data_IF_822432203696
#
_entry.id   IF_822432203696
#
_cell.length_a   1.000
_cell.length_b   1.000
_cell.length_c   1.000
_cell.angle_alpha   90.00
_cell.angle_beta   90.00
_cell.angle_gamma   90.00
#
_symmetry.space_group_name_H-M   'P 1'
#
loop_
_entity.id
_entity.type
_entity.pdbx_description
1 polymer ?
#
# COMPACT_ATOMS: atom_id res chain seq x y z
N UNK A 1 -3.29 -23.30 -16.78
CA UNK A 1 -3.45 -22.04 -17.29
C UNK A 1 -2.36 -21.89 -15.85
N UNK A 2 -1.28 -21.15 -15.58
CA UNK A 2 -0.46 -20.79 -14.23
C UNK A 2 -0.93 -19.47 -14.14
N UNK A 3 -1.97 -19.64 -12.51
CA UNK A 3 -2.57 -18.21 -12.35
C UNK A 3 -1.45 -17.29 -11.62
N UNK A 4 -2.45 -16.35 -11.79
CA UNK A 4 -1.08 -14.71 -11.73
C UNK A 4 -2.12 -14.02 -10.81
N UNK A 5 -0.96 -13.31 -9.84
CA UNK A 5 -1.35 -12.19 -8.84
C UNK A 5 -1.01 -10.47 -9.66
N UNK A 6 -1.71 -9.64 -9.60
CA UNK A 6 -3.45 -9.89 -9.37
C UNK A 6 -3.75 -10.69 -10.52
N UNK A 7 -5.61 -11.25 -10.74
CA UNK A 7 -5.87 -11.21 -11.67
C UNK A 7 -6.59 -10.81 -12.71
N UNK A 8 -6.34 -9.40 -12.14
CA UNK A 8 -7.39 -8.33 -12.73
C UNK A 8 -7.14 -7.21 -11.88
N UNK A 9 -6.92 -6.02 -12.99
CA UNK A 9 -7.25 -4.65 -11.98
C UNK A 9 -8.00 -4.28 -10.94
N UNK A 10 -7.39 -3.69 -10.07
CA UNK A 10 -7.93 -2.96 -9.10
C UNK A 10 -7.43 -1.74 -9.19
N UNK A 11 -8.31 -0.96 -8.79
CA UNK A 11 -8.58 0.42 -9.27
C UNK A 11 -8.57 1.24 -7.89
N UNK A 12 -8.31 2.36 -7.68
CA UNK A 12 -8.11 3.48 -6.94
C UNK A 12 -8.58 3.19 -5.18
N UNK A 13 -7.38 2.26 -5.09
CA UNK A 13 -7.25 1.69 -3.77
C UNK A 13 -6.85 2.78 -2.90
N UNK A 14 -7.63 3.55 -2.17
CA UNK A 14 -7.38 4.67 -1.44
C UNK A 14 -7.06 4.23 0.35
N UNK A 15 -5.76 5.11 0.83
CA UNK A 15 -5.54 5.22 2.08
C UNK A 15 -5.82 6.63 2.62
N UNK A 16 -6.52 6.47 3.59
CA UNK A 16 -6.39 8.14 4.44
C UNK A 16 -6.10 7.32 5.87
N UNK A 17 -4.80 8.19 6.27
CA UNK A 17 -4.33 8.01 7.95
C UNK A 17 -4.11 8.95 8.40
N UNK A 18 -4.57 9.17 9.54
CA UNK A 18 -4.38 10.42 10.41
C UNK A 18 -5.44 10.24 11.81
N UNK A 19 -4.64 10.84 13.13
CA UNK A 19 -5.60 10.72 13.94
C UNK A 19 -6.18 12.08 14.07
N UNK A 20 -7.36 12.57 14.56
CA UNK A 20 -8.52 13.99 14.90
C UNK A 20 -7.87 14.50 15.67
N UNK A 21 -6.58 14.13 16.28
CA UNK A 21 -6.91 14.67 17.86
C UNK A 21 -5.12 15.45 18.18
N UNK A 22 -3.87 14.58 17.77
CA UNK A 22 -2.45 14.62 17.84
C UNK A 22 -1.87 15.25 17.31
N UNK A 23 -0.78 16.30 17.15
CA UNK A 23 0.42 16.98 16.76
C UNK A 23 1.17 16.03 15.90
N UNK A 24 1.04 14.72 16.07
CA UNK A 24 1.54 13.36 15.33
C UNK A 24 1.90 13.30 14.64
N UNK A 25 2.83 12.98 14.01
CA UNK A 25 3.33 12.77 12.43
C UNK A 25 2.42 11.54 12.08
N UNK A 26 1.40 11.32 11.59
CA UNK A 26 0.06 10.19 11.27
C UNK A 26 -0.29 10.06 10.23
N UNK A 27 -0.27 11.43 9.60
CA UNK A 27 -1.37 11.80 8.07
C UNK A 27 -0.35 11.12 6.66
N UNK A 28 -1.22 10.32 6.32
CA UNK A 28 -0.99 9.75 4.72
C UNK A 28 -2.19 9.78 3.87
N UNK A 29 -2.06 10.28 2.57
CA UNK A 29 -3.27 10.37 1.69
C UNK A 29 -2.99 10.23 0.41
N UNK A 30 -3.35 8.77 0.02
CA UNK A 30 -3.08 8.49 -1.46
C UNK A 30 -3.72 7.14 -1.81
N UNK A 31 -3.94 6.93 -3.04
CA UNK A 31 -4.76 6.25 -4.27
C UNK A 31 -3.34 5.30 -4.94
N UNK A 32 -3.78 3.92 -4.99
CA UNK A 32 -2.86 2.80 -5.96
C UNK A 32 -3.19 2.14 -6.86
N UNK A 33 -3.50 2.13 -7.57
CA UNK A 33 -4.08 1.13 -8.85
C UNK A 33 -3.16 -0.23 -8.63
N UNK A 34 -3.50 -1.47 -8.18
CA UNK A 34 -2.73 -2.57 -8.69
C UNK A 34 -3.59 -3.20 -9.92
N UNK A 35 -2.21 -3.64 -11.00
CA UNK A 35 -2.58 -4.27 -12.22
C UNK A 35 -1.92 -5.32 -12.50
N UNK A 36 -2.36 -6.57 -13.49
CA UNK A 36 -1.22 -7.28 -14.40
C UNK A 36 -0.43 -6.60 -14.82
N UNK A 37 0.95 -7.27 -14.95
CA UNK A 37 2.13 -6.52 -16.00
C UNK A 37 1.34 -6.99 -17.00
N UNK A 38 1.54 -5.94 -18.38
CA UNK A 38 1.32 -5.53 -19.52
C UNK A 38 2.46 -7.08 -20.09
N UNK A 39 1.46 -7.74 -20.72
CA UNK A 39 2.34 -8.49 -22.17
C UNK A 39 2.80 -9.71 -21.55
N UNK A 40 2.04 -10.52 -20.59
CA UNK A 40 2.27 -11.69 -19.27
C UNK A 40 3.47 -11.67 -19.19
N UNK A 41 4.08 -10.66 -18.51
CA UNK A 41 5.64 -10.56 -17.96
C UNK A 41 4.95 -11.03 -16.58
N UNK A 42 6.20 -11.74 -15.29
CA UNK A 42 5.97 -11.75 -14.57
C UNK A 42 7.11 -10.81 -13.69
N UNK A 43 6.83 -10.37 -12.33
CA UNK A 43 7.59 -10.07 -11.48
C UNK A 43 6.74 -8.71 -11.23
N UNK A 44 7.64 -7.91 -10.62
CA UNK A 44 6.85 -6.91 -9.87
C UNK A 44 7.66 -5.58 -10.12
N UNK A 45 6.39 -4.46 -10.49
CA UNK A 45 6.94 -2.76 -10.93
C UNK A 45 5.40 -1.92 -9.64
N UNK A 46 6.90 -0.56 -9.61
CA UNK A 46 6.21 0.12 -8.87
C UNK A 46 6.40 1.59 -9.39
N UNK A 47 4.88 2.31 -9.81
CA UNK A 47 5.03 3.62 -10.71
C UNK A 47 4.88 4.65 -9.71
N UNK A 48 5.92 5.88 -9.60
CA UNK A 48 5.16 6.57 -8.94
C UNK A 48 5.58 8.17 -9.94
N UNK A 49 5.84 7.82 -10.92
CA UNK A 49 6.20 9.32 -11.63
C UNK A 49 4.78 10.32 -12.43
N UNK A 50 3.71 9.71 -12.25
CA UNK A 50 2.42 10.17 -12.34
C UNK A 50 1.83 11.58 -11.92
N UNK A 51 1.90 11.41 -10.52
CA UNK A 51 1.27 12.38 -9.90
C UNK A 51 2.18 12.61 -8.63
N UNK A 52 3.07 13.92 -8.67
CA UNK A 52 3.83 14.65 -7.57
C UNK A 52 2.90 15.40 -7.14
N UNK A 53 2.49 15.26 -5.67
CA UNK A 53 2.03 15.53 -4.77
C UNK A 53 3.05 16.67 -4.41
N UNK A 54 3.19 18.15 -4.86
CA UNK A 54 3.94 18.85 -3.82
C UNK A 54 2.72 18.93 -2.43
N UNK A 55 4.04 19.15 -1.71
CA UNK A 55 3.46 19.63 0.07
C UNK A 55 3.12 21.10 -0.59
N UNK A 56 2.74 21.99 0.54
CA UNK A 56 2.46 23.25 0.68
C UNK A 56 3.57 23.99 0.41
N UNK A 57 4.47 23.71 0.23
CA UNK A 57 5.83 24.41 0.00
C UNK A 57 6.79 24.22 -0.77
N UNK A 58 6.47 23.14 -1.76
CA UNK A 58 7.07 22.84 -2.96
C UNK A 58 8.13 21.78 -2.65
N UNK A 59 8.24 21.13 -1.53
CA UNK A 59 9.51 20.33 -0.90
C UNK A 59 8.91 18.62 -1.92
N UNK A 60 9.96 17.87 -2.25
CA UNK A 60 10.17 17.21 -3.12
C UNK A 60 10.01 16.16 -1.72
N UNK A 61 8.92 16.10 -0.64
CA UNK A 61 8.40 14.56 0.24
C UNK A 61 8.65 13.91 -0.52
N UNK A 62 7.81 14.02 -1.96
CA UNK A 62 7.73 13.20 -2.93
C UNK A 62 8.77 11.71 -2.70
N UNK A 63 9.82 12.16 -2.97
CA UNK A 63 11.10 11.22 -3.11
C UNK A 63 11.58 10.58 -1.73
N UNK A 64 11.36 11.11 -0.92
CA UNK A 64 11.14 10.26 0.37
C UNK A 64 10.15 9.39 0.40
N UNK A 65 8.61 9.50 0.30
CA UNK A 65 7.86 8.84 0.76
C UNK A 65 7.10 7.65 -0.07
N UNK A 66 7.28 8.22 -1.58
CA UNK A 66 6.45 7.16 -2.46
C UNK A 66 7.78 6.00 -2.49
N UNK A 67 9.02 5.90 -1.82
CA UNK A 67 10.00 4.22 -1.71
C UNK A 67 9.24 3.49 -0.25
N UNK A 68 8.51 4.72 0.70
CA UNK A 68 8.25 4.25 1.79
C UNK A 68 6.88 3.28 1.48
N UNK A 69 5.73 4.14 0.60
CA UNK A 69 4.48 3.23 0.31
C UNK A 69 5.23 1.84 -0.32
N UNK A 70 6.31 1.99 -1.33
CA UNK A 70 6.51 0.76 -2.07
C UNK A 70 6.82 -0.20 -0.59
N UNK A 71 7.72 0.20 -0.30
CA UNK A 71 8.01 -0.85 1.08
C UNK A 71 7.10 -1.28 1.73
N UNK A 72 6.16 -0.54 1.98
CA UNK A 72 4.68 -1.17 2.44
C UNK A 72 4.19 -2.30 2.05
N UNK A 73 3.93 -2.22 0.59
CA UNK A 73 3.37 -2.85 -0.65
C UNK A 73 3.78 -4.18 -0.51
N UNK A 74 5.03 -4.06 -0.55
CA UNK A 74 6.03 -5.28 -0.51
C UNK A 74 6.01 -6.14 1.38
N UNK A 75 6.39 -5.55 1.52
CA UNK A 75 5.91 -6.13 3.03
C UNK A 75 4.54 -7.30 2.94
N UNK A 76 3.73 -6.47 2.41
CA UNK A 76 2.51 -7.43 2.81
C UNK A 76 2.25 -8.04 1.34
N UNK A 77 2.72 -7.91 0.72
CA UNK A 77 2.97 -9.26 -0.71
C UNK A 77 3.51 -10.02 -0.12
N UNK A 78 4.85 -9.95 0.60
CA UNK A 78 5.86 -11.00 1.31
C UNK A 78 5.33 -11.78 2.06
N UNK A 79 4.14 -11.31 2.96
CA UNK A 79 3.55 -12.15 3.97
C UNK A 79 4.46 -11.80 5.32
N UNK A 80 4.77 -10.28 5.49
CA UNK A 80 5.98 -9.57 6.24
C UNK A 80 4.05 -9.18 7.11
N UNK A 81 4.55 -9.16 8.55
CA UNK A 81 3.12 -8.31 9.82
C UNK A 81 3.26 -6.86 9.21
N UNK A 82 2.24 -6.39 9.95
CA UNK A 82 1.54 -4.81 9.22
C UNK A 82 2.97 -4.72 10.06
N UNK A 83 3.38 -3.81 9.77
CA UNK A 83 4.53 -2.38 10.20
C UNK A 83 4.51 -1.69 11.48
N UNK A 84 5.11 -1.93 12.54
CA UNK A 84 5.11 -1.31 13.43
C UNK A 84 5.97 0.09 14.21
N UNK A 85 5.22 0.72 13.95
CA UNK A 85 5.60 2.61 14.60
C UNK A 85 6.04 3.11 15.38
N UNK A 86 6.45 3.83 16.55
CA UNK A 86 6.34 4.35 17.76
C UNK A 86 5.25 5.12 18.10
N UNK A 87 4.66 5.50 17.35
CA UNK A 87 3.46 6.12 17.65
C UNK A 87 1.99 5.29 17.38
N UNK A 88 2.30 4.00 16.71
CA UNK A 88 1.18 3.13 16.63
C UNK A 88 1.33 1.97 17.86
N UNK A 89 0.05 2.39 18.92
CA UNK A 89 -0.16 0.93 19.36
C UNK A 89 -0.28 -0.29 18.62
N UNK A 90 -0.33 -1.46 18.55
CA UNK A 90 -0.09 -2.59 18.35
C UNK A 90 -1.63 -3.10 17.62
N UNK A 91 -1.73 -3.90 16.55
CA UNK A 91 -2.92 -4.05 16.26
C UNK A 91 -1.70 -5.58 16.18
N UNK A 92 -1.44 -6.84 16.47
CA UNK A 92 -0.71 -7.90 16.68
C UNK A 92 -1.31 -9.40 15.55
N UNK A 93 -2.76 -9.48 15.27
CA UNK A 93 -3.39 -10.39 14.24
C UNK A 93 -2.63 -10.31 13.12
N UNK A 94 -2.27 -10.76 12.74
CA UNK A 94 -1.88 -11.55 11.40
C UNK A 94 -3.52 -11.33 10.35
N UNK A 95 -4.02 -10.28 9.64
CA UNK A 95 -4.82 -10.97 8.46
C UNK A 95 -4.22 -10.65 7.10
N UNK A 96 -3.62 -11.52 6.80
CA UNK A 96 -4.09 -12.04 4.95
C UNK A 96 -4.44 -12.96 5.25
N UNK A 97 -4.83 -13.75 4.84
CA UNK A 97 -5.12 -15.24 3.44
C UNK A 97 -3.94 -14.86 2.97
N UNK A 98 -3.28 -16.08 2.81
CA UNK A 98 -1.52 -16.50 2.19
C UNK A 98 -2.02 -16.60 0.59
N UNK A 99 -1.71 -15.38 0.47
CA UNK A 99 -1.37 -15.37 -1.60
C UNK A 99 0.24 -15.78 -1.25
N UNK A 100 0.58 -16.72 -2.37
CA UNK A 100 2.17 -16.52 -2.58
C UNK A 100 3.12 -15.96 -2.39
N UNK A 101 4.13 -15.86 -1.90
CA UNK A 101 5.16 -14.82 -1.30
C UNK A 101 5.77 -14.67 -2.56
N UNK A 102 6.05 -13.26 -2.27
CA UNK A 102 7.16 -12.36 -3.22
C UNK A 102 8.20 -13.30 -4.16
N UNK A 103 8.50 -14.16 -3.26
CA UNK A 103 9.94 -15.11 -3.11
C UNK A 103 9.22 -16.64 -3.74
N UNK A 104 8.47 -17.24 -4.66
CA UNK A 104 8.09 -18.11 -5.10
C UNK A 104 7.62 -19.17 -3.94
N UNK A 105 6.57 -18.83 -3.39
CA UNK A 105 5.35 -19.83 -2.07
C UNK A 105 5.01 -21.23 -3.35
N UNK A 106 6.15 -22.40 -3.03
CA UNK A 106 5.51 -23.48 -4.07
C UNK A 106 4.08 -23.68 -3.88
N UNK A 107 3.46 -23.30 -3.29
CA UNK A 107 1.17 -23.37 -3.79
C UNK A 107 0.72 -21.93 -3.75
N UNK A 108 1.67 -20.91 -4.24
CA UNK A 108 0.78 -19.71 -4.61
C UNK A 108 0.86 -18.76 -6.08
N UNK A 109 0.27 -18.44 -6.43
CA UNK A 109 0.17 -17.59 -7.89
C UNK A 109 1.49 -16.76 -8.20
N UNK A 110 1.98 -17.00 -9.40
CA UNK A 110 2.88 -15.87 -9.74
C UNK A 110 2.71 -14.64 -9.88
N UNK A 111 3.28 -13.50 -9.12
CA UNK A 111 3.77 -12.40 -9.11
C UNK A 111 3.61 -11.69 -10.20
N UNK A 112 2.74 -11.48 -10.66
CA UNK A 112 2.74 -10.64 -12.15
C UNK A 112 2.32 -9.01 -12.24
N UNK A 113 2.68 -8.33 -10.91
CA UNK A 113 2.17 -7.07 -10.44
C UNK A 113 2.79 -5.98 -11.11
N UNK A 114 2.32 -4.71 -11.78
CA UNK A 114 2.38 -3.14 -11.30
C UNK A 114 1.23 -2.62 -10.57
N UNK A 115 2.08 -2.05 -9.44
CA UNK A 115 1.51 -1.10 -9.29
C UNK A 115 1.97 0.83 -9.34
N UNK A 116 1.02 1.26 -9.33
CA UNK A 116 0.65 2.89 -9.52
C UNK A 116 0.31 3.19 -8.66
N UNK A 117 1.64 4.89 -8.37
CA UNK A 117 0.98 5.66 -7.56
C UNK A 117 -0.17 6.35 -8.03
N UNK A 118 -1.41 6.87 -7.50
CA UNK A 118 -2.48 7.52 -8.93
C UNK A 118 -2.20 8.68 -8.14
N UNK A 119 -2.45 9.22 -7.15
CA UNK A 119 -2.54 10.31 -6.52
C UNK A 119 -1.72 10.16 -5.01
N UNK A 120 -1.39 11.46 -4.48
CA UNK A 120 -0.86 11.36 -2.97
C UNK A 120 -1.09 13.07 -2.73
N UNK A 121 -1.01 13.26 -1.60
CA UNK A 121 -0.87 14.13 -0.53
C UNK A 121 -0.07 13.82 0.57
N UNK A 122 1.00 14.88 1.06
CA UNK A 122 1.65 15.42 1.71
C UNK A 122 1.58 16.60 2.73
N UNK A 123 1.62 16.19 3.63
CA UNK A 123 1.82 17.05 4.93
C UNK A 123 3.01 17.62 5.48
N UNK A 124 4.40 18.66 5.25
CA UNK A 124 5.63 18.56 5.73
C UNK A 124 5.51 17.80 6.92
N UNK A 125 4.64 18.02 8.29
CA UNK A 125 4.63 17.97 9.64
C UNK A 125 4.58 16.96 9.79
N UNK A 126 3.29 16.62 9.60
CA UNK A 126 2.22 15.25 9.90
C UNK A 126 2.78 14.02 9.32
N UNK A 127 3.53 14.05 7.90
CA UNK A 127 3.88 12.99 7.31
C UNK A 127 4.90 11.92 7.84
N UNK A 128 5.19 11.09 8.12
CA UNK A 128 6.41 10.40 8.59
C UNK A 128 6.64 8.93 7.25
N UNK A 129 7.53 8.63 7.33
CA UNK A 129 7.95 7.14 6.66
C UNK A 129 7.41 6.16 6.93
N UNK A 130 7.05 6.26 8.23
CA UNK A 130 6.22 5.21 8.86
C UNK A 130 4.89 4.87 8.69
N UNK A 131 3.88 6.07 8.79
CA UNK A 131 2.38 6.47 8.05
C UNK A 131 2.42 5.65 6.63
N UNK A 132 3.66 6.36 5.90
CA UNK A 132 3.41 5.65 4.59
C UNK A 132 3.83 4.33 4.21
N UNK A 133 4.87 3.71 5.10
CA UNK A 133 4.95 2.58 4.70
C UNK A 133 4.11 1.53 5.54
N UNK A 134 3.34 2.20 6.54
CA UNK A 134 1.83 1.63 7.15
C UNK A 134 0.38 1.16 5.96
N UNK A 135 0.56 2.93 5.08
CA UNK A 135 -0.23 3.09 4.45
C UNK A 135 -0.21 1.88 2.87
N UNK A 136 1.04 1.74 2.52
CA UNK A 136 1.35 1.26 1.32
C UNK A 136 0.92 -0.36 1.76
N UNK A 137 1.14 -0.99 2.79
CA UNK A 137 1.07 -2.33 3.36
C UNK A 137 -0.82 -2.44 3.31
N UNK A 138 -1.39 -1.43 3.98
CA UNK A 138 -2.89 -1.62 3.88
C UNK A 138 -3.68 -1.30 2.21
N UNK A 139 -2.78 -1.12 1.97
CA UNK A 139 -3.53 -0.87 0.32
C UNK A 139 -3.58 -2.17 -0.52
N UNK A 140 -2.35 -2.72 -0.38
CA UNK A 140 -1.91 -4.14 -0.49
C UNK A 140 -2.76 -5.27 -0.14
N UNK A 141 -3.31 -5.15 0.48
CA UNK A 141 -4.23 -6.02 2.26
C UNK A 141 -5.87 -5.62 1.37
N UNK A 142 -5.93 -3.99 1.18
CA UNK A 142 -7.58 -3.80 0.41
C UNK A 142 -7.35 -4.63 -0.65
N UNK A 143 -6.43 -4.24 -1.85
CA UNK A 143 -6.67 -4.95 -3.01
C UNK A 143 -6.63 -6.52 -3.35
N UNK A 144 -5.67 -6.94 -1.83
CA UNK A 144 -6.40 -8.68 -2.00
C UNK A 144 -7.40 -9.17 -1.57
N UNK A 145 -8.02 -8.21 -0.53
CA UNK A 145 -9.43 -8.24 0.25
C UNK A 145 -10.67 -8.32 -1.24
N UNK A 146 -10.43 -7.19 -2.31
CA UNK A 146 -11.21 -6.78 -3.04
C UNK A 146 -10.89 -8.01 -4.39
N UNK A 147 -9.89 -8.78 -4.48
CA UNK A 147 -9.56 -9.94 -5.36
C UNK A 147 -10.38 -10.78 -5.11
N UNK A 148 -10.15 -11.09 -3.88
CA UNK A 148 -10.65 -12.43 -3.62
C UNK A 148 -12.78 -12.37 -3.08
N UNK A 149 -13.14 -10.92 -3.37
CA UNK A 149 -14.48 -10.87 -3.18
C UNK A 149 -14.98 -10.41 -1.75
N UNK A 150 -13.66 -10.11 -0.92
CA UNK A 150 -13.94 -10.00 0.32
C UNK A 150 -13.85 -8.53 0.98
N UNK A 151 -15.09 -8.39 2.01
CA UNK A 151 -14.86 -6.64 2.07
C UNK A 151 -13.40 -6.54 3.01
N UNK A 152 -12.41 -5.70 2.45
CA UNK A 152 -11.07 -5.65 3.69
C UNK A 152 -12.57 -4.84 5.34
N UNK A 153 -11.96 -5.50 6.19
CA UNK A 153 -11.66 -5.30 7.51
C UNK A 153 -12.11 -3.67 8.03
N UNK A 154 -13.03 -2.62 8.62
CA UNK A 154 -12.44 -1.71 8.62
C UNK A 154 -11.28 -0.96 9.51
N UNK A 155 -10.15 -0.48 8.67
CA UNK A 155 -9.24 -0.13 10.22
C UNK A 155 -9.55 1.75 10.81
N UNK A 156 -9.15 0.94 12.11
CA UNK A 156 -9.13 2.48 12.73
C UNK A 156 -8.77 3.90 12.42
N UNK A 157 -7.56 3.90 11.29
CA UNK A 157 -7.24 4.71 11.27
C UNK A 157 -8.06 5.45 9.31
N UNK A 158 -8.47 4.62 9.22
CA UNK A 158 -9.22 4.42 8.05
C UNK A 158 -10.33 5.88 8.06
N UNK A 159 -9.90 6.91 7.71
CA UNK A 159 -10.84 7.91 7.81
C UNK A 159 -11.82 8.03 7.13
N UNK A 160 -12.88 8.66 6.89
CA UNK A 160 -14.27 8.10 5.96
C UNK A 160 -14.06 9.66 5.03
N UNK A 161 -14.90 8.91 3.86
CA UNK A 161 -14.12 9.90 2.64
C UNK A 161 -15.36 10.72 2.62
#
# INVERSE_FOLDING_TARGET
>A
MEETFPSRAVRGVAVRCGTVGNCDPDFASFSLDFEPLPGGRTGYEFVADRDYGLDEYDLELHELFAPMIDRGVRLNLTGEPRPRFVTFMADTAPRAFPIGRLDGAADGPVIALRVVLVSVRYHAVDSSEGIHQYGGWRAAHKARCLLAGVRPDPDARDRAS
#
